data_IF_076267452083
#
_entry.id   IF_076267452083
#
_cell.length_a   1.000
_cell.length_b   1.000
_cell.length_c   1.000
_cell.angle_alpha   90.00
_cell.angle_beta   90.00
_cell.angle_gamma   90.00
#
_symmetry.space_group_name_H-M   'P 1'
#
loop_
_entity.id
_entity.type
_entity.pdbx_description
1 polymer ?
#
# COMPACT_ATOMS: atom_id res chain seq x y z
N UNK A 1 18.44 38.50 -3.66
CA UNK A 1 16.88 38.06 -4.22
C UNK A 1 17.13 38.66 -5.82
N UNK A 2 17.28 37.78 -6.70
CA UNK A 2 17.26 38.03 -8.01
C UNK A 2 15.75 38.30 -8.18
N UNK A 3 15.12 39.14 -8.73
CA UNK A 3 13.75 39.70 -9.27
C UNK A 3 13.65 39.03 -9.96
N UNK A 4 12.90 37.85 -10.23
CA UNK A 4 12.06 36.69 -11.34
C UNK A 4 11.51 38.19 -12.04
N UNK A 5 11.80 38.72 -13.28
CA UNK A 5 11.07 39.83 -14.09
C UNK A 5 10.59 38.52 -15.25
N UNK A 6 9.15 38.14 -14.81
CA UNK A 6 8.57 37.70 -16.18
C UNK A 6 8.48 38.65 -17.80
N UNK A 7 9.24 37.98 -19.09
CA UNK A 7 9.14 38.79 -20.10
C UNK A 7 7.44 39.02 -20.05
N UNK A 8 7.31 39.62 -21.10
CA UNK A 8 5.70 40.69 -21.18
C UNK A 8 5.28 39.45 -22.53
N UNK A 9 4.03 38.75 -22.58
CA UNK A 9 3.71 38.22 -23.10
C UNK A 9 3.84 37.96 -24.48
N UNK A 10 3.50 38.81 -25.07
CA UNK A 10 3.56 39.38 -26.88
C UNK A 10 5.22 39.61 -27.06
N UNK A 11 6.15 39.62 -26.12
CA UNK A 11 7.83 39.71 -26.71
C UNK A 11 8.27 37.89 -26.86
N UNK A 12 7.21 37.22 -26.51
CA UNK A 12 8.15 35.86 -26.57
C UNK A 12 6.78 35.35 -27.88
N UNK A 13 7.68 34.83 -28.80
CA UNK A 13 7.41 34.05 -29.76
C UNK A 13 6.50 33.09 -29.45
N UNK A 14 5.46 32.91 -30.60
CA UNK A 14 4.69 31.79 -30.76
C UNK A 14 4.89 30.38 -30.11
N UNK A 15 6.05 30.00 -31.38
CA UNK A 15 6.90 28.88 -31.29
C UNK A 15 7.98 28.67 -29.89
N UNK A 16 8.75 29.90 -29.33
CA UNK A 16 8.47 29.79 -27.70
C UNK A 16 7.91 29.28 -27.33
N UNK A 17 6.42 29.59 -26.80
CA UNK A 17 5.61 29.27 -26.02
C UNK A 17 4.66 27.99 -25.98
N UNK A 18 4.72 27.21 -27.28
CA UNK A 18 4.82 26.11 -28.00
C UNK A 18 6.07 25.25 -26.93
N UNK A 19 6.92 25.48 -27.53
CA UNK A 19 8.03 24.59 -27.13
C UNK A 19 8.21 24.49 -25.51
N UNK A 20 7.54 25.67 -24.94
CA UNK A 20 8.23 25.68 -23.64
C UNK A 20 6.67 24.60 -23.39
N UNK A 21 5.23 24.86 -23.84
CA UNK A 21 4.51 23.91 -22.78
C UNK A 21 4.74 22.65 -23.79
N UNK A 22 5.26 22.02 -24.60
CA UNK A 22 5.73 20.54 -25.07
C UNK A 22 6.55 20.60 -23.93
N UNK A 23 7.70 20.86 -23.83
CA UNK A 23 8.78 20.26 -23.03
C UNK A 23 7.75 20.18 -21.52
N UNK A 24 6.60 20.67 -20.71
CA UNK A 24 6.44 20.75 -19.45
C UNK A 24 5.23 19.57 -20.16
N UNK A 25 4.49 19.58 -20.95
CA UNK A 25 3.94 17.99 -21.16
C UNK A 25 4.73 16.93 -21.21
N UNK A 26 6.03 16.91 -22.09
CA UNK A 26 6.89 15.81 -22.12
C UNK A 26 7.49 15.44 -20.55
N UNK A 27 7.95 16.66 -19.88
CA UNK A 27 8.32 16.12 -18.56
C UNK A 27 7.83 15.74 -17.33
N UNK A 28 6.24 16.33 -17.34
CA UNK A 28 5.42 16.32 -16.81
C UNK A 28 4.82 14.32 -16.96
N UNK A 29 4.73 14.20 -18.35
CA UNK A 29 4.54 12.78 -19.11
C UNK A 29 5.89 11.79 -18.77
N UNK A 30 7.12 11.99 -18.18
CA UNK A 30 7.76 11.87 -18.44
C UNK A 30 8.00 10.91 -17.03
N UNK A 31 7.47 11.89 -16.00
CA UNK A 31 8.12 11.97 -14.38
C UNK A 31 6.47 10.33 -14.49
N UNK A 32 5.31 11.06 -15.15
CA UNK A 32 4.33 10.10 -14.74
C UNK A 32 4.46 8.72 -14.94
N UNK A 33 5.25 8.12 -16.00
CA UNK A 33 5.62 7.18 -16.34
C UNK A 33 6.95 6.31 -16.01
N UNK A 34 7.39 7.15 -15.04
CA UNK A 34 8.89 6.72 -14.45
C UNK A 34 9.70 6.54 -15.47
N UNK A 35 10.21 7.16 -16.23
CA UNK A 35 11.47 7.77 -17.45
C UNK A 35 12.30 8.45 -16.99
N UNK A 36 13.02 8.56 -17.30
CA UNK A 36 15.05 8.96 -16.98
C UNK A 36 14.93 9.07 -15.69
N UNK A 37 15.65 9.87 -14.51
CA UNK A 37 16.78 9.59 -13.71
C UNK A 37 15.42 9.37 -12.30
N UNK A 38 14.23 10.06 -12.67
CA UNK A 38 13.24 10.39 -11.86
C UNK A 38 12.49 8.74 -11.03
N UNK A 39 12.53 8.68 -12.00
CA UNK A 39 11.76 7.11 -12.01
C UNK A 39 12.98 5.41 -11.98
N UNK A 40 14.13 6.27 -12.35
CA UNK A 40 15.05 5.14 -12.33
C UNK A 40 15.39 4.64 -10.70
N UNK A 41 14.88 4.90 -9.62
CA UNK A 41 14.95 5.06 -8.50
C UNK A 41 13.61 5.82 -7.76
N UNK A 42 13.29 5.00 -7.08
CA UNK A 42 11.46 5.36 -6.15
C UNK A 42 11.99 5.11 -4.57
N UNK A 43 12.21 6.34 -3.91
CA UNK A 43 12.65 5.63 -2.54
C UNK A 43 10.89 6.32 -1.68
N UNK A 44 10.79 5.54 -0.38
CA UNK A 44 9.99 5.49 0.39
C UNK A 44 8.34 5.18 -0.15
N UNK A 45 7.95 5.30 -1.40
CA UNK A 45 6.75 4.91 -2.34
C UNK A 45 6.44 3.62 -2.86
N UNK A 46 6.01 3.13 -2.74
CA UNK A 46 5.30 2.28 -3.74
C UNK A 46 5.54 2.28 -5.50
N UNK A 47 6.05 2.24 -6.67
CA UNK A 47 5.78 2.33 -7.72
C UNK A 47 4.46 2.74 -8.54
N UNK A 48 3.56 1.83 -7.73
CA UNK A 48 2.25 2.05 -8.30
C UNK A 48 1.42 3.17 -7.39
N UNK A 49 2.00 4.04 -6.32
CA UNK A 49 1.33 5.13 -6.12
C UNK A 49 2.19 6.23 -6.69
N UNK A 50 3.37 6.63 -7.19
CA UNK A 50 4.01 7.77 -7.64
C UNK A 50 3.61 7.27 -9.44
N UNK A 51 3.70 6.36 -9.65
CA UNK A 51 3.82 6.35 -11.53
C UNK A 51 1.62 6.04 -11.74
N UNK A 52 1.61 6.99 -12.50
CA UNK A 52 0.01 6.84 -12.78
C UNK A 52 -0.11 6.73 -13.91
N UNK A 53 0.73 6.42 -15.17
CA UNK A 53 0.69 6.26 -16.38
C UNK A 53 1.60 4.92 -16.80
N UNK A 54 1.11 4.21 -17.84
CA UNK A 54 2.18 3.15 -18.34
C UNK A 54 2.78 2.45 -17.14
N UNK A 55 1.88 2.08 -15.67
CA UNK A 55 2.45 0.69 -15.08
C UNK A 55 0.36 0.13 -15.05
N UNK A 56 1.58 -1.50 -15.60
CA UNK A 56 0.54 -2.48 -15.44
C UNK A 56 0.66 -3.39 -14.00
N UNK A 57 -0.82 -2.96 -13.70
CA UNK A 57 -0.57 -3.58 -12.08
C UNK A 57 -1.34 -5.19 -12.36
N UNK A 58 -1.55 -6.22 -11.23
CA UNK A 58 -1.46 -7.75 -11.03
C UNK A 58 -3.56 -7.34 -12.08
N UNK A 59 -3.19 -7.99 -12.99
CA UNK A 59 -4.94 -7.64 -13.22
C UNK A 59 -5.99 -8.48 -12.24
N UNK A 60 -6.81 -7.55 -11.54
CA UNK A 60 -7.99 -8.50 -10.78
C UNK A 60 -8.72 -9.05 -11.38
N UNK A 61 -8.76 -10.34 -10.38
CA UNK A 61 -9.42 -11.28 -10.99
C UNK A 61 -10.79 -11.03 -10.49
N UNK A 62 -12.25 -11.23 -11.18
CA UNK A 62 -13.28 -11.10 -10.41
C UNK A 62 -13.58 -12.16 -9.36
N UNK A 63 -14.49 -11.33 -8.21
CA UNK A 63 -14.19 -12.77 -7.42
C UNK A 63 -15.22 -13.93 -7.70
N UNK A 64 -15.50 -15.07 -7.52
CA UNK A 64 -16.05 -16.00 -7.81
C UNK A 64 -18.00 -15.93 -7.82
N UNK A 65 -17.76 -14.87 -6.65
CA UNK A 65 -18.96 -14.67 -5.92
C UNK A 65 -19.69 -13.13 -6.72
N UNK A 66 -19.53 -12.72 -7.47
CA UNK A 66 -19.44 -11.50 -7.52
C UNK A 66 -20.15 -11.57 -8.88
N UNK A 67 -21.45 -11.28 -8.61
CA UNK A 67 -22.84 -11.41 -9.86
C UNK A 67 -23.14 -10.18 -10.11
N UNK A 68 -22.66 -8.84 -9.83
CA UNK A 68 -22.97 -7.72 -10.41
C UNK A 68 -21.74 -7.16 -10.99
N UNK A 69 -21.72 -5.84 -11.56
CA UNK A 69 -20.80 -5.10 -12.18
C UNK A 69 -20.40 -4.15 -10.71
N UNK A 70 -21.32 -3.78 -9.87
CA UNK A 70 -20.63 -2.59 -8.71
C UNK A 70 -19.91 -3.83 -7.41
N UNK A 71 -19.98 -5.69 -7.32
CA UNK A 71 -19.83 -6.62 -6.54
C UNK A 71 -18.12 -6.85 -7.35
N UNK A 72 -18.13 -6.25 -8.44
CA UNK A 72 -16.75 -6.44 -9.54
C UNK A 72 -16.29 -5.37 -9.05
N UNK A 73 -15.44 -5.21 -8.26
CA UNK A 73 -14.82 -3.80 -7.40
C UNK A 73 -14.16 -2.89 -8.59
N UNK A 74 -14.89 -1.89 -9.63
CA UNK A 74 -14.69 -1.41 -10.78
C UNK A 74 -14.50 -0.24 -10.92
N UNK A 75 -15.65 0.36 -9.25
CA UNK A 75 -16.41 1.72 -9.59
C UNK A 75 -15.28 2.72 -8.31
N UNK A 76 -15.29 2.80 -7.32
CA UNK A 76 -14.96 3.27 -6.11
C UNK A 76 -13.22 2.93 -5.93
N UNK A 77 -12.41 2.32 -6.95
CA UNK A 77 -11.07 2.70 -6.34
C UNK A 77 -10.00 3.25 -7.23
N UNK A 78 -8.93 3.45 -6.77
CA UNK A 78 -7.87 4.48 -7.93
C UNK A 78 -7.92 4.24 -8.93
N UNK A 79 -7.25 4.74 -9.72
CA UNK A 79 -6.71 3.97 -11.30
C UNK A 79 -5.91 2.93 -11.34
N UNK A 80 -6.84 1.54 -12.08
CA UNK A 80 -6.14 -0.09 -11.82
C UNK A 80 -6.06 -0.32 -13.29
N UNK A 81 -4.92 -0.10 -14.19
CA UNK A 81 -4.66 -0.73 -15.15
C UNK A 81 -3.89 -2.04 -14.82
N UNK A 82 -4.88 -3.01 -15.63
CA UNK A 82 -3.87 -4.13 -15.14
C UNK A 82 -3.80 -4.36 -16.70
N UNK A 83 -4.23 -4.14 -17.84
CA UNK A 83 -3.87 -4.49 -18.69
C UNK A 83 -3.88 -3.26 -20.10
N UNK A 84 -2.50 -3.74 -20.89
CA UNK A 84 -2.21 -2.52 -22.24
C UNK A 84 -2.27 -3.32 -23.22
N UNK A 85 -3.02 -2.41 -24.36
CA UNK A 85 -2.72 -3.17 -25.82
C UNK A 85 -3.54 -1.74 -26.90
N UNK A 86 -3.49 -2.70 -28.40
CA UNK A 86 -4.20 -1.58 -29.01
C UNK A 86 -5.33 -2.34 -29.42
N UNK A 87 -6.50 -2.23 -30.96
CA UNK A 87 -7.66 -2.24 -31.10
C UNK A 87 -7.54 -1.53 -32.62
N UNK A 88 -7.44 -2.25 -33.65
CA UNK A 88 -6.90 -2.04 -34.84
C UNK A 88 -7.79 -2.57 -35.98
N UNK A 89 -8.09 -2.27 -36.92
CA UNK A 89 -9.13 -2.66 -38.17
C UNK A 89 -8.08 -3.36 -38.86
N UNK A 90 -7.70 -4.24 -39.93
CA UNK A 90 -7.12 -4.82 -40.97
C UNK A 90 -8.18 -4.96 -42.37
N UNK A 91 -8.18 -4.68 -43.05
CA UNK A 91 -8.28 -4.94 -44.79
C UNK A 91 -7.69 -6.71 -44.96
N UNK A 92 -9.23 -7.30 -45.45
CA UNK A 92 -8.63 -8.39 -45.95
C UNK A 92 -7.13 -9.23 -46.22
N UNK A 93 -7.05 -10.43 -45.85
CA UNK A 93 -5.86 -11.48 -46.53
C UNK A 93 -4.88 -10.89 -47.08
N UNK A 94 -3.81 -9.53 -47.64
CA UNK A 94 -3.21 -9.75 -47.89
C UNK A 94 -2.07 -9.57 -46.91
N UNK A 95 -2.31 -9.04 -45.98
CA UNK A 95 -1.14 -8.44 -44.63
C UNK A 95 -0.99 -10.32 -44.39
N UNK A 96 0.43 -10.69 -44.49
CA UNK A 96 0.95 -11.86 -44.03
C UNK A 96 0.90 -12.24 -42.51
N UNK A 97 1.68 -11.42 -42.03
CA UNK A 97 1.82 -11.30 -40.38
C UNK A 97 1.62 -9.79 -39.86
N UNK A 98 1.46 -10.02 -38.71
CA UNK A 98 1.89 -8.89 -37.37
C UNK A 98 2.69 -8.80 -36.64
N UNK A 99 3.33 -8.44 -36.49
CA UNK A 99 5.00 -8.07 -35.67
C UNK A 99 4.40 -7.75 -34.50
N UNK A 100 4.63 -8.12 -33.10
CA UNK A 100 4.62 -7.59 -31.89
C UNK A 100 6.25 -7.44 -30.91
N UNK A 101 6.71 -5.55 -31.27
CA UNK A 101 7.70 -6.04 -30.65
C UNK A 101 7.49 -5.42 -28.53
N UNK A 102 7.41 -5.95 -27.66
CA UNK A 102 7.24 -5.43 -26.39
C UNK A 102 8.45 -5.25 -25.72
N UNK A 103 8.51 -3.97 -24.73
CA UNK A 103 9.59 -3.49 -23.98
C UNK A 103 8.93 -2.82 -22.87
N UNK A 104 9.59 -3.69 -21.76
CA UNK A 104 8.68 -3.16 -20.98
C UNK A 104 10.19 -2.66 -19.42
N UNK A 105 9.79 -2.71 -18.46
CA UNK A 105 10.39 -2.33 -17.18
C UNK A 105 9.51 -2.99 -15.86
N UNK A 106 10.67 -3.90 -14.73
CA UNK A 106 10.30 -4.01 -13.35
C UNK A 106 10.82 -3.39 -12.77
N UNK A 107 9.90 -3.17 -11.61
CA UNK A 107 11.24 -2.79 -10.67
C UNK A 107 10.91 -3.58 -8.94
N UNK A 108 12.17 -3.37 -9.05
CA UNK A 108 13.04 -4.75 -7.82
C UNK A 108 13.26 -3.65 -6.61
N UNK A 109 12.71 -4.02 -5.27
CA UNK A 109 13.18 -3.77 -4.16
C UNK A 109 14.46 -3.80 -3.90
N UNK A 110 14.88 -2.99 -3.46
CA UNK A 110 16.46 -2.94 -2.83
C UNK A 110 16.34 -2.32 -1.05
N UNK A 111 17.83 -2.64 -0.40
CA UNK A 111 18.17 -1.89 0.96
C UNK A 111 17.79 -0.25 0.90
N UNK A 112 17.93 0.49 1.30
CA UNK A 112 18.62 1.80 1.36
C UNK A 112 19.73 2.04 1.83
N UNK A 113 20.57 3.31 1.32
CA UNK A 113 22.01 3.16 1.64
C UNK A 113 21.44 4.78 2.79
N UNK A 114 22.96 4.67 3.64
CA UNK A 114 23.27 5.28 4.65
C UNK A 114 22.49 6.98 4.17
N UNK A 115 22.92 7.23 3.36
CA UNK A 115 22.97 8.97 2.14
C UNK A 115 21.10 8.95 2.26
N UNK A 116 20.18 7.91 1.68
CA UNK A 116 18.83 7.40 1.32
C UNK A 116 18.28 7.79 2.80
N UNK A 117 18.73 7.06 4.40
CA UNK A 117 18.29 7.31 5.37
C UNK A 117 18.98 8.42 6.22
N UNK A 118 19.70 9.12 5.65
CA UNK A 118 20.14 10.60 6.07
C UNK A 118 19.23 11.51 5.56
N UNK A 119 18.80 11.86 4.23
CA UNK A 119 18.05 12.35 3.45
C UNK A 119 16.80 12.70 4.06
N UNK A 120 16.34 11.28 4.44
CA UNK A 120 14.96 10.96 4.72
C UNK A 120 14.86 10.50 5.99
N UNK A 121 14.96 10.48 7.37
CA UNK A 121 15.04 9.99 8.30
C UNK A 121 13.64 9.33 8.69
N UNK A 122 13.86 7.67 9.27
CA UNK A 122 12.42 6.64 9.54
C UNK A 122 11.71 7.32 10.82
N UNK A 123 10.83 7.49 10.98
CA UNK A 123 9.93 7.66 11.77
C UNK A 123 9.28 6.44 12.52
N UNK A 124 9.54 6.89 13.83
CA UNK A 124 9.40 5.57 14.39
C UNK A 124 8.01 5.66 15.48
N UNK A 125 7.31 4.80 16.12
CA UNK A 125 6.36 5.03 17.55
C UNK A 125 6.62 4.73 18.66
N UNK A 126 6.24 5.11 19.22
CA UNK A 126 6.31 4.37 20.87
C UNK A 126 5.30 3.66 20.78
N UNK A 127 6.09 2.70 21.75
CA UNK A 127 5.33 0.55 21.93
C UNK A 127 3.88 1.54 22.80
N UNK A 128 2.74 1.15 23.11
CA UNK A 128 1.82 0.86 23.97
C UNK A 128 1.61 0.93 24.94
N UNK A 129 2.54 0.44 25.97
CA UNK A 129 3.17 0.33 26.93
C UNK A 129 3.68 1.81 27.55
N UNK A 130 4.80 2.19 26.35
CA UNK A 130 5.01 3.75 27.01
C UNK A 130 4.48 5.02 26.52
N UNK A 131 3.44 4.87 25.42
CA UNK A 131 2.06 5.67 25.53
C UNK A 131 1.08 5.79 26.48
N UNK A 132 0.91 4.42 27.21
CA UNK A 132 -0.08 4.59 28.44
C UNK A 132 0.35 5.07 29.33
N UNK A 133 2.06 5.10 29.63
CA UNK A 133 2.62 5.65 30.98
C UNK A 133 2.54 7.10 30.90
N UNK A 134 2.44 7.74 29.22
CA UNK A 134 2.78 9.17 29.55
C UNK A 134 1.14 9.79 29.43
N UNK A 135 0.12 9.01 28.80
CA UNK A 135 -1.28 9.02 28.96
C UNK A 135 -2.09 9.38 30.42
N UNK A 136 -1.23 8.32 31.37
CA UNK A 136 -1.74 8.52 32.70
C UNK A 136 -1.02 9.69 33.59
N UNK A 137 0.34 9.98 33.04
CA UNK A 137 0.84 11.66 33.86
C UNK A 137 0.28 12.64 33.91
N UNK A 138 -0.42 12.52 32.28
CA UNK A 138 -1.26 13.69 31.60
C UNK A 138 -2.24 13.76 32.13
N UNK A 139 -3.19 12.47 32.50
CA UNK A 139 -4.42 12.61 33.25
C UNK A 139 -4.09 12.61 34.26
N UNK A 140 -3.34 12.26 35.25
CA UNK A 140 -3.11 13.06 36.70
C UNK A 140 -2.88 14.04 36.80
N UNK A 141 -1.83 14.93 36.42
CA UNK A 141 -1.87 16.27 36.13
C UNK A 141 -2.78 17.29 36.12
N UNK A 142 -3.51 16.81 34.72
CA UNK A 142 -4.49 17.29 34.12
C UNK A 142 -5.53 17.23 35.50
N UNK A 143 -6.23 16.14 36.44
CA UNK A 143 -7.00 15.97 37.09
C UNK A 143 -6.28 17.12 38.11
N UNK A 144 -4.96 17.05 38.68
CA UNK A 144 -4.84 17.87 39.69
C UNK A 144 -4.83 19.50 39.49
N UNK A 145 -4.52 20.03 38.66
CA UNK A 145 -4.50 21.21 37.85
C UNK A 145 -5.68 21.84 37.80
N UNK A 146 -6.88 20.58 37.65
CA UNK A 146 -8.32 21.05 37.59
C UNK A 146 -9.14 21.35 38.83
N UNK A 147 -8.32 20.82 39.58
CA UNK A 147 -8.92 20.21 41.35
C UNK A 147 -8.56 21.41 42.07
N UNK A 148 -7.30 21.54 41.49
CA UNK A 148 -6.49 23.33 42.18
C UNK A 148 -7.29 24.35 41.62
N UNK A 149 -7.59 24.20 40.00
CA UNK A 149 -8.01 25.21 39.57
C UNK A 149 -9.62 25.53 40.61
N UNK A 150 -10.54 23.93 40.15
CA UNK A 150 -11.97 24.30 41.13
C UNK A 150 -11.87 25.14 42.32
N UNK A 151 -11.02 24.95 43.17
CA UNK A 151 -11.13 25.18 44.89
C UNK A 151 -10.91 26.74 44.60
N UNK A 152 -10.09 27.17 43.89
CA UNK A 152 -10.05 28.83 43.67
C UNK A 152 -11.37 29.24 42.97
N UNK A 153 -11.94 29.05 42.20
CA UNK A 153 -12.48 29.66 40.94
C UNK A 153 -13.98 29.11 40.48
N UNK A 154 -14.06 27.93 41.55
CA UNK A 154 -15.43 27.09 41.42
C UNK A 154 -15.48 26.45 40.33
N UNK A 155 -16.89 26.59 39.65
CA UNK A 155 -17.22 25.67 38.49
C UNK A 155 -17.23 26.38 37.72
N UNK A 156 -16.67 27.67 37.40
CA UNK A 156 -16.41 28.53 36.16
C UNK A 156 -14.90 28.59 36.03
N UNK A 157 -13.92 28.09 36.71
CA UNK A 157 -12.12 27.54 36.59
C UNK A 157 -11.94 27.26 35.23
N UNK A 158 -12.83 26.26 34.63
CA UNK A 158 -12.93 25.59 33.27
C UNK A 158 -13.27 26.62 32.46
N UNK A 159 -13.80 27.90 32.51
CA UNK A 159 -14.32 28.65 31.39
C UNK A 159 -13.08 29.94 31.61
N UNK A 160 -12.13 29.95 32.44
CA UNK A 160 -11.03 31.06 32.87
C UNK A 160 -10.16 31.12 31.07
N UNK A 161 -9.78 32.06 31.03
CA UNK A 161 -9.32 32.11 29.45
C UNK A 161 -7.87 31.61 29.85
N UNK A 162 -7.60 31.73 31.23
CA UNK A 162 -6.30 31.40 31.56
C UNK A 162 -5.86 29.42 31.91
N UNK A 163 -7.15 29.03 31.86
CA UNK A 163 -7.31 27.50 32.29
C UNK A 163 -6.45 26.85 30.73
N UNK A 164 -6.35 27.39 29.43
CA UNK A 164 -5.97 26.94 28.40
C UNK A 164 -4.36 27.34 28.66
N UNK A 165 -3.81 28.37 28.86
CA UNK A 165 -2.52 28.02 29.49
C UNK A 165 -2.02 27.37 31.01
N UNK A 166 -2.70 27.00 31.52
CA UNK A 166 -2.17 26.42 32.49
C UNK A 166 -2.14 24.90 31.88
N UNK A 167 -3.71 24.36 31.50
CA UNK A 167 -3.26 23.24 30.82
C UNK A 167 -2.38 22.63 29.61
N UNK A 168 -1.88 23.18 28.88
CA UNK A 168 -0.68 23.35 28.23
C UNK A 168 0.47 23.66 28.95
N UNK A 169 1.25 24.31 30.06
CA UNK A 169 2.15 23.68 30.76
C UNK A 169 1.95 22.58 31.67
N UNK A 170 0.93 22.87 32.22
CA UNK A 170 0.76 21.07 33.10
C UNK A 170 1.16 19.86 32.49
N UNK A 171 0.64 20.33 30.54
CA UNK A 171 0.54 18.92 30.24
C UNK A 171 2.29 18.57 29.45
N UNK A 172 2.70 19.82 28.97
CA UNK A 172 4.34 19.94 28.89
C UNK A 172 5.12 19.17 30.02
N UNK A 173 4.93 20.00 31.33
CA UNK A 173 5.14 19.39 32.48
C UNK A 173 5.19 17.37 32.82
N UNK A 174 3.94 17.61 32.61
CA UNK A 174 3.34 16.03 32.74
C UNK A 174 4.17 14.83 31.40
N UNK A 175 4.68 15.34 30.25
CA UNK A 175 5.20 14.73 29.14
C UNK A 175 6.51 14.67 29.45
N UNK A 176 6.95 15.65 29.84
CA UNK A 176 8.14 16.21 30.01
C UNK A 176 8.77 14.80 31.02
N UNK A 177 7.94 14.80 32.58
CA UNK A 177 8.44 13.97 33.62
C UNK A 177 8.30 12.68 33.16
N UNK A 178 6.91 12.01 32.04
CA UNK A 178 7.08 10.98 31.95
C UNK A 178 8.23 10.29 31.31
N UNK A 179 8.68 10.90 30.18
CA UNK A 179 9.58 10.45 29.29
C UNK A 179 10.78 10.66 29.63
N UNK A 180 10.99 11.37 31.01
CA UNK A 180 12.58 10.89 31.80
C UNK A 180 12.30 9.74 32.84
N UNK A 181 10.99 9.23 33.25
CA UNK A 181 10.74 8.41 33.86
C UNK A 181 11.26 7.12 32.79
N UNK A 182 11.19 7.16 31.98
CA UNK A 182 10.89 6.10 30.81
C UNK A 182 12.60 6.29 30.36
N UNK A 183 12.93 6.92 30.70
CA UNK A 183 14.74 7.04 30.57
C UNK A 183 14.86 7.59 29.04
N UNK A 184 14.10 8.46 28.35
CA UNK A 184 13.79 9.16 27.11
C UNK A 184 14.64 10.59 27.52
N UNK A 185 15.92 10.77 26.61
CA UNK A 185 16.60 11.80 27.03
C UNK A 185 15.99 13.36 26.68
N UNK A 186 15.68 14.35 27.66
CA UNK A 186 15.42 14.99 27.51
C UNK A 186 16.18 16.26 26.01
N UNK A 187 17.02 15.91 25.57
CA UNK A 187 17.45 16.44 24.49
C UNK A 187 16.20 16.10 23.17
N UNK A 188 15.78 14.41 23.42
CA UNK A 188 14.99 14.32 22.17
C UNK A 188 13.48 15.15 22.13
N UNK A 189 13.31 15.89 23.62
CA UNK A 189 11.89 17.11 23.60
C UNK A 189 11.86 18.28 23.13
N UNK A 190 13.34 18.32 22.79
CA UNK A 190 13.48 19.69 22.16
C UNK A 190 13.87 19.66 20.98
N UNK A 191 13.38 18.98 19.71
CA UNK A 191 13.27 18.90 18.67
C UNK A 191 12.19 20.03 18.07
N UNK A 192 12.32 20.45 17.00
CA UNK A 192 11.13 21.71 16.41
C UNK A 192 9.72 20.97 16.12
N UNK A 193 10.07 20.13 15.16
CA UNK A 193 9.29 19.20 14.66
C UNK A 193 8.31 18.91 15.73
N UNK A 194 8.67 18.21 17.26
CA UNK A 194 7.99 17.98 18.32
C UNK A 194 6.84 19.15 18.27
N UNK A 195 7.64 20.37 19.29
CA UNK A 195 7.15 21.56 19.44
C UNK A 195 5.64 21.75 18.26
N UNK A 196 6.01 21.77 16.97
CA UNK A 196 4.98 22.51 15.90
C UNK A 196 3.93 21.27 16.17
N UNK A 197 3.60 19.99 15.77
CA UNK A 197 2.96 18.81 16.15
C UNK A 197 1.71 19.32 17.77
N UNK A 198 2.97 19.37 18.70
CA UNK A 198 2.46 19.82 20.25
C UNK A 198 1.64 21.15 19.74
N UNK A 199 1.56 22.06 19.57
CA UNK A 199 0.82 23.53 19.23
C UNK A 199 -0.27 23.46 18.69
N UNK A 200 -0.32 22.45 17.49
CA UNK A 200 -1.36 21.96 16.93
C UNK A 200 -2.70 21.50 17.77
N UNK A 201 -1.97 20.19 17.93
CA UNK A 201 -3.50 19.51 19.19
C UNK A 201 -3.97 20.41 20.30
N UNK A 202 -2.76 21.22 20.81
CA UNK A 202 -3.83 22.38 21.64
C UNK A 202 -4.43 22.99 20.98
N UNK A 203 -4.30 23.26 20.58
CA UNK A 203 -5.71 24.20 19.55
C UNK A 203 -7.23 23.68 19.32
N UNK A 204 -6.98 22.24 18.78
CA UNK A 204 -8.01 21.21 18.08
C UNK A 204 -8.47 20.24 19.36
N UNK A 205 -9.13 20.65 19.78
CA UNK A 205 -9.76 19.25 20.80
C UNK A 205 -10.79 20.01 22.13
N UNK A 206 -11.78 20.51 21.98
CA UNK A 206 -12.97 20.11 22.62
C UNK A 206 -13.96 19.15 22.59
N UNK A 207 -13.53 17.95 22.71
CA UNK A 207 -14.61 17.07 22.67
C UNK A 207 -14.87 16.04 24.06
N UNK A 208 -15.82 15.85 24.51
CA UNK A 208 -16.37 15.62 26.13
C UNK A 208 -15.66 13.89 25.82
N UNK A 209 -15.69 13.31 27.19
CA UNK A 209 -15.56 12.06 27.13
C UNK A 209 -16.34 11.22 26.24
N UNK A 210 -15.98 10.68 26.04
CA UNK A 210 -16.14 9.47 25.09
C UNK A 210 -15.96 8.11 26.08
N UNK A 211 -17.10 7.80 26.62
CA UNK A 211 -17.23 6.07 27.18
C UNK A 211 -17.05 5.51 26.18
N UNK A 212 -15.94 4.54 26.19
CA UNK A 212 -15.51 3.19 25.94
C UNK A 212 -13.67 2.88 26.39
N UNK A 213 -13.86 2.16 27.61
CA UNK A 213 -12.14 1.90 27.64
C UNK A 213 -12.59 0.93 28.81
N UNK A 214 -12.53 -0.60 28.25
CA UNK A 214 -12.95 -2.33 29.46
C UNK A 214 -11.94 -2.19 30.04
N UNK A 215 -11.78 -1.68 31.32
CA UNK A 215 -10.84 -2.37 32.54
C UNK A 215 -10.88 -1.07 34.17
N UNK A 216 -11.80 -1.59 34.83
CA UNK A 216 -11.62 -1.73 35.88
C UNK A 216 -12.89 -2.31 36.51
N UNK A 217 -12.74 -3.42 36.72
CA UNK A 217 -14.08 -4.12 38.30
C UNK A 217 -13.37 -4.06 39.21
N UNK A 218 -13.56 -3.14 40.04
CA UNK A 218 -12.87 -3.47 41.65
C UNK A 218 -14.59 -3.52 42.34
N UNK A 219 -13.65 -4.29 43.12
CA UNK A 219 -14.73 -4.99 44.59
C UNK A 219 -15.01 -3.53 45.28
N UNK A 220 -16.16 -3.71 45.83
CA UNK A 220 -16.55 -3.25 47.00
C UNK A 220 -17.58 -4.25 47.64
N UNK A 221 -17.26 -4.45 48.86
CA UNK A 221 -18.06 -5.21 49.90
C UNK A 221 -18.75 -4.28 50.61
N UNK A 222 -20.04 -4.63 51.21
CA UNK A 222 -21.20 -5.06 52.37
C UNK A 222 -22.73 -5.06 52.18
N UNK A 223 -22.84 -6.62 52.43
CA UNK A 223 -24.19 -6.71 53.72
C UNK A 223 -25.00 -7.35 53.11
N UNK A 224 -25.14 -8.78 53.50
CA UNK A 224 -26.59 -9.35 53.89
C UNK A 224 -27.47 -9.88 52.96
N UNK A 225 -27.54 -10.81 52.98
CA UNK A 225 -28.45 -12.46 52.84
C UNK A 225 -28.17 -13.51 52.47
N UNK A 226 -27.58 -14.51 53.05
CA UNK A 226 -27.99 -16.03 52.75
C UNK A 226 -29.04 -16.99 52.98
N UNK A 227 -29.69 -17.37 52.81
CA UNK A 227 -29.02 -19.04 52.86
C UNK A 227 -29.12 -20.09 51.41
N UNK A 228 -28.31 -20.93 52.20
CA UNK A 228 -27.41 -21.85 51.55
C UNK A 228 -28.93 -22.69 50.56
N UNK A 229 -27.70 -23.71 49.81
CA UNK A 229 -28.21 -24.80 49.40
C UNK A 229 -27.14 -25.62 47.73
N UNK A 230 -26.58 -26.98 48.36
CA UNK A 230 -25.91 -27.50 47.53
C UNK A 230 -25.69 -27.13 45.71
N UNK A 231 -23.72 -27.60 45.51
CA UNK A 231 -23.29 -28.36 43.98
C UNK A 231 -24.36 -29.02 43.50
N UNK A 232 -24.58 -29.95 42.16
CA UNK A 232 -23.22 -29.64 41.65
C UNK A 232 -23.75 -28.99 39.86
N UNK A 233 -22.42 -28.83 38.98
CA UNK A 233 -22.12 -28.81 37.68
C UNK A 233 -23.14 -29.29 36.70
N UNK A 234 -23.55 -28.62 35.72
CA UNK A 234 -23.97 -29.29 34.12
C UNK A 234 -24.35 -27.99 33.60
N UNK A 235 -23.98 -27.78 32.26
CA UNK A 235 -24.52 -26.73 30.91
C UNK A 235 -24.93 -26.05 30.72
N UNK A 236 -24.82 -25.05 29.79
CA UNK A 236 -24.93 -24.83 28.19
C UNK A 236 -25.23 -23.02 28.40
N UNK A 237 -24.40 -22.91 27.14
CA UNK A 237 -25.28 -21.18 26.34
C UNK A 237 -24.99 -19.83 26.97
N UNK A 238 -23.97 -19.44 26.48
CA UNK A 238 -24.17 -18.79 24.60
C UNK A 238 -23.65 -16.65 24.69
N UNK A 239 -23.47 -16.62 23.71
CA UNK A 239 -22.91 -15.47 23.78
C UNK A 239 -21.09 -15.42 23.74
N UNK A 240 -20.71 -15.62 22.35
CA UNK A 240 -19.31 -14.91 21.93
C UNK A 240 -19.84 -13.81 21.22
N UNK A 241 -19.53 -12.70 21.17
CA UNK A 241 -19.48 -11.70 20.31
C UNK A 241 -18.17 -11.41 20.00
N UNK A 242 -18.50 -11.98 18.40
CA UNK A 242 -17.49 -11.57 16.85
C UNK A 242 -17.36 -10.32 16.93
N UNK A 243 -15.98 -10.09 17.71
CA UNK A 243 -15.05 -8.67 16.85
C UNK A 243 -14.94 -8.36 16.04
N UNK A 244 -15.98 -8.09 14.88
CA UNK A 244 -15.66 -7.77 13.61
C UNK A 244 -14.64 -6.57 12.93
N UNK A 245 -13.73 -6.66 12.67
CA UNK A 245 -12.80 -5.68 12.55
C UNK A 245 -13.39 -5.08 10.74
N UNK A 246 -14.44 -4.03 11.46
CA UNK A 246 -14.76 -3.06 10.27
C UNK A 246 -14.42 -1.95 10.88
N UNK A 247 -13.01 -1.52 10.08
CA UNK A 247 -12.33 -0.24 9.64
C UNK A 247 -13.24 0.28 8.73
N UNK A 248 -14.33 1.28 9.59
CA UNK A 248 -15.39 2.20 9.14
C UNK A 248 -13.75 3.01 8.88
N UNK A 249 -13.47 3.95 7.33
CA UNK A 249 -13.62 4.85 7.42
C UNK A 249 -14.29 6.01 8.17
N UNK A 250 -14.33 6.18 9.26
CA UNK A 250 -14.88 7.33 9.80
C UNK A 250 -13.70 8.22 9.87
N UNK A 251 -14.40 9.58 9.17
CA UNK A 251 -12.97 10.98 9.13
C UNK A 251 -12.99 11.35 10.32
N UNK A 252 -11.73 10.58 11.11
CA UNK A 252 -11.18 10.71 12.41
C UNK A 252 -9.80 11.77 12.21
N UNK A 253 -10.19 13.02 11.80
CA UNK A 253 -9.63 13.93 11.59
C UNK A 253 -8.29 14.42 12.74
N UNK A 254 -9.10 13.97 13.54
CA UNK A 254 -8.60 14.31 15.45
C UNK A 254 -7.57 13.18 15.96
N UNK A 255 -7.78 11.75 15.40
CA UNK A 255 -6.90 11.03 16.17
C UNK A 255 -5.80 10.58 15.43
N UNK A 256 -5.64 11.15 14.23
CA UNK A 256 -4.08 10.99 13.56
C UNK A 256 -2.89 12.21 13.80
N UNK A 257 -3.60 12.63 14.36
CA UNK A 257 -2.71 14.16 15.11
C UNK A 257 -2.26 13.79 16.60
N UNK A 258 -3.11 13.25 17.62
CA UNK A 258 -2.12 13.05 18.51
C UNK A 258 -1.27 11.88 18.40
N UNK A 259 -1.52 10.75 17.48
CA UNK A 259 -0.43 10.00 17.73
C UNK A 259 0.81 10.66 17.07
N UNK A 260 1.06 11.76 16.36
CA UNK A 260 2.29 12.11 15.98
C UNK A 260 2.87 12.54 17.21
N UNK A 261 2.21 13.10 18.05
CA UNK A 261 2.93 13.52 19.30
C UNK A 261 3.65 12.66 19.75
N UNK A 262 4.08 10.98 19.58
CA UNK A 262 4.58 10.14 20.24
C UNK A 262 5.77 9.09 18.75
N UNK A 263 5.96 10.20 18.12
CA UNK A 263 6.68 10.23 16.75
C UNK A 263 8.11 10.56 16.71
N UNK A 264 8.80 9.91 16.61
CA UNK A 264 10.55 10.19 16.48
C UNK A 264 11.28 9.65 15.13
N UNK A 265 11.81 10.90 14.39
CA UNK A 265 12.64 10.54 13.15
C UNK A 265 14.10 10.96 13.97
N UNK A 266 14.62 9.27 13.03
CA UNK A 266 15.85 8.72 13.72
C UNK A 266 16.61 8.10 12.37
N UNK A 267 17.56 9.22 12.26
CA UNK A 267 18.87 8.87 10.85
C UNK A 267 20.06 8.42 11.45
N UNK A 268 20.76 8.05 10.39
CA UNK A 268 22.43 8.01 10.80
C UNK A 268 23.19 8.43 11.63
N UNK A 269 23.61 7.95 12.60
CA UNK A 269 24.86 8.69 13.79
C UNK A 269 23.85 9.74 14.52
N UNK A 270 22.57 9.21 14.73
CA UNK A 270 21.67 10.10 15.51
C UNK A 270 22.06 10.43 17.18
N UNK A 271 22.80 10.48 17.84
CA UNK A 271 23.60 10.70 19.15
C UNK A 271 22.37 10.36 20.16
N UNK A 272 20.89 10.76 20.13
CA UNK A 272 19.92 10.99 20.47
C UNK A 272 18.69 10.31 19.93
N UNK A 273 18.94 8.83 19.69
CA UNK A 273 17.63 8.30 19.11
C UNK A 273 16.96 7.43 20.53
N UNK A 274 15.30 7.08 20.28
CA UNK A 274 14.58 6.33 21.71
C UNK A 274 15.50 4.75 21.83
N UNK A 275 15.22 4.99 23.25
CA UNK A 275 15.61 2.88 23.53
C UNK A 275 14.57 1.92 22.73
N UNK A 276 14.86 1.30 22.27
CA UNK A 276 14.37 0.47 21.44
C UNK A 276 13.55 -0.52 22.03
N UNK A 277 13.34 -0.74 23.46
CA UNK A 277 12.45 -1.28 24.37
C UNK A 277 11.06 -0.60 24.41
N UNK A 278 11.05 0.93 23.93
CA UNK A 278 10.27 1.16 24.46
C UNK A 278 9.36 2.04 23.01
N UNK A 279 9.96 1.28 21.74
CA UNK A 279 9.58 1.75 20.47
C UNK A 279 8.92 0.54 19.51
N UNK A 280 7.93 0.71 18.96
CA UNK A 280 7.57 -0.48 18.07
C UNK A 280 8.07 -0.82 16.76
N UNK A 281 8.63 -1.99 16.33
CA UNK A 281 9.71 -1.66 15.36
C UNK A 281 8.82 -1.71 13.94
N UNK A 282 9.74 -0.68 13.10
CA UNK A 282 9.28 -0.49 11.91
C UNK A 282 9.70 -0.73 10.88
N UNK A 283 9.50 -0.86 9.65
CA UNK A 283 9.73 -1.54 8.17
C UNK A 283 11.11 -1.18 8.06
N UNK A 284 11.91 -1.72 7.59
CA UNK A 284 12.68 -0.95 6.48
C UNK A 284 11.96 -0.29 5.42
N UNK A 285 12.50 0.92 5.04
CA UNK A 285 12.37 2.05 4.36
C UNK A 285 12.08 1.33 2.16
N UNK A 286 11.18 1.56 2.24
CA UNK A 286 11.17 1.28 0.35
C UNK A 286 11.89 2.17 -0.17
N UNK A 287 12.81 0.77 -1.18
CA UNK A 287 13.95 1.61 -2.44
C UNK A 287 13.52 0.38 -3.57
N UNK A 288 13.54 0.93 -4.66
CA UNK A 288 12.83 0.06 -5.80
C UNK A 288 13.18 0.68 -6.89
N UNK A 289 13.99 -0.38 -7.79
CA UNK A 289 14.76 0.00 -8.48
C UNK A 289 14.44 -0.25 -9.64
N UNK A 290 13.99 0.41 -10.89
CA UNK A 290 13.48 0.14 -12.66
C UNK A 290 14.42 -0.37 -13.34
N UNK A 291 14.56 -1.32 -13.73
CA UNK A 291 15.17 -2.40 -14.55
C UNK A 291 14.95 -2.78 -15.81
N UNK A 292 14.91 -2.29 -16.86
CA UNK A 292 14.60 -2.66 -18.57
C UNK A 292 14.52 -4.21 -19.03
N UNK A 293 13.44 -4.31 -19.20
CA UNK A 293 13.27 -6.10 -19.90
C UNK A 293 12.84 -5.96 -21.03
N UNK A 294 13.94 -6.58 -22.21
CA UNK A 294 12.93 -7.33 -23.40
C UNK A 294 12.26 -8.26 -23.50
N UNK A 295 11.56 -8.18 -23.54
CA UNK A 295 10.39 -9.65 -23.43
C UNK A 295 10.11 -9.72 -25.45
N UNK A 296 10.83 -9.23 -25.97
CA UNK A 296 11.13 -9.48 -27.43
C UNK A 296 9.86 -9.05 -28.50
N UNK A 297 10.62 -9.78 -29.52
CA UNK A 297 9.16 -9.77 -30.53
C UNK A 297 8.16 -11.26 -31.15
N UNK A 298 7.70 -11.37 -31.39
CA UNK A 298 6.26 -12.12 -31.32
C UNK A 298 5.91 -11.62 -32.56
N UNK A 299 5.81 -12.64 -33.75
CA UNK A 299 5.31 -12.54 -35.15
C UNK A 299 4.17 -13.46 -35.35
N UNK A 300 2.85 -13.16 -35.44
CA UNK A 300 1.79 -13.82 -35.89
C UNK A 300 1.87 -14.06 -37.17
N UNK A 301 1.31 -14.65 -37.54
CA UNK A 301 1.11 -15.34 -38.80
C UNK A 301 -0.31 -15.65 -39.35
N UNK A 302 -1.19 -14.64 -39.53
CA UNK A 302 -2.34 -14.48 -40.26
C UNK A 302 -3.11 -15.80 -41.30
N UNK A 303 -1.82 -16.16 -41.54
CA UNK A 303 -2.31 -17.43 -42.68
C UNK A 303 -2.60 -18.87 -42.18
N UNK A 304 -2.06 -18.68 -40.88
CA UNK A 304 -1.91 -20.05 -39.93
C UNK A 304 -3.76 -19.93 -39.41
N UNK A 305 -4.05 -21.13 -38.85
CA UNK A 305 -5.38 -21.22 -37.86
C UNK A 305 -5.17 -21.11 -36.62
N UNK A 306 -6.13 -20.64 -36.40
CA UNK A 306 -6.45 -20.22 -34.55
C UNK A 306 -5.61 -21.11 -33.82
N UNK A 307 -6.41 -22.39 -33.63
CA UNK A 307 -4.99 -23.30 -32.68
C UNK A 307 -3.51 -23.03 -33.05
N UNK A 308 -2.92 -23.14 -33.73
CA UNK A 308 -1.91 -22.60 -34.21
C UNK A 308 -1.40 -21.58 -33.82
N UNK A 309 -2.01 -20.38 -34.02
CA UNK A 309 -1.50 -19.13 -33.14
C UNK A 309 -1.68 -19.17 -31.97
N UNK A 310 -2.91 -19.83 -31.24
CA UNK A 310 -2.56 -19.93 -29.73
C UNK A 310 -1.56 -20.77 -29.12
N UNK A 311 -0.88 -21.65 -30.19
CA UNK A 311 -0.02 -22.46 -29.57
C UNK A 311 1.37 -21.99 -29.81
N UNK A 312 1.82 -20.64 -30.97
CA UNK A 312 2.43 -19.83 -31.19
C UNK A 312 2.69 -19.00 -29.47
N UNK A 313 1.85 -18.38 -29.46
CA UNK A 313 1.31 -17.45 -28.66
C UNK A 313 1.40 -17.72 -27.23
N UNK A 314 0.86 -18.98 -26.61
CA UNK A 314 1.47 -19.93 -25.15
C UNK A 314 3.02 -20.19 -25.21
N UNK A 315 3.49 -20.60 -26.20
CA UNK A 315 5.27 -20.62 -26.48
C UNK A 315 5.86 -19.27 -25.80
N UNK A 316 5.12 -18.12 -27.07
CA UNK A 316 5.96 -17.12 -26.82
C UNK A 316 5.37 -16.47 -25.55
N UNK A 317 4.21 -16.64 -24.81
CA UNK A 317 3.84 -16.33 -23.47
C UNK A 317 4.81 -17.01 -22.03
N UNK A 318 5.54 -18.52 -22.56
CA UNK A 318 6.28 -19.06 -21.76
C UNK A 318 7.56 -18.62 -22.36
N UNK A 319 8.13 -18.28 -23.26
CA UNK A 319 9.45 -16.81 -23.44
C UNK A 319 9.53 -15.80 -22.70
N UNK A 320 8.34 -15.14 -22.89
CA UNK A 320 8.43 -13.89 -22.24
C UNK A 320 8.19 -14.31 -19.97
N UNK A 321 7.89 -14.63 -19.74
CA UNK A 321 8.38 -15.13 -18.32
C UNK A 321 9.37 -15.91 -18.22
N UNK A 322 10.20 -16.64 -18.94
CA UNK A 322 11.70 -16.97 -18.58
C UNK A 322 12.69 -16.07 -19.16
N UNK A 323 12.15 -14.76 -19.69
CA UNK A 323 12.65 -13.52 -19.96
C UNK A 323 12.93 -12.77 -18.52
N UNK A 324 11.99 -12.70 -18.23
CA UNK A 324 11.70 -11.85 -17.17
C UNK A 324 12.29 -12.21 -15.36
N UNK A 325 12.25 -13.56 -15.69
CA UNK A 325 12.86 -14.71 -14.40
C UNK A 325 14.64 -14.48 -14.34
N UNK A 326 15.15 -14.65 -16.10
CA UNK A 326 16.44 -14.31 -16.15
C UNK A 326 16.94 -12.97 -15.88
N UNK A 327 15.80 -11.98 -16.34
CA UNK A 327 16.82 -10.37 -15.63
C UNK A 327 16.73 -10.19 -14.34
N UNK A 328 15.59 -11.02 -13.25
CA UNK A 328 15.42 -10.92 -12.17
C UNK A 328 16.68 -11.61 -11.64
N UNK A 329 17.32 -12.69 -11.86
CA UNK A 329 18.15 -13.64 -11.98
C UNK A 329 19.25 -12.86 -11.50
N UNK A 330 20.04 -12.63 -13.08
CA UNK A 330 21.00 -11.60 -13.24
C UNK A 330 21.43 -10.79 -12.76
N UNK A 331 20.05 -10.17 -11.78
CA UNK A 331 20.22 -8.59 -10.80
C UNK A 331 20.23 -9.47 -10.25
N UNK A 332 19.78 -10.37 -9.33
CA UNK A 332 20.60 -10.98 -8.25
C UNK A 332 21.79 -11.59 -7.75
N UNK A 333 21.87 -11.90 -9.04
CA UNK A 333 23.88 -12.39 -9.29
C UNK A 333 24.95 -11.14 -9.12
N UNK A 334 24.08 -9.77 -9.84
CA UNK A 334 25.07 -8.73 -9.82
C UNK A 334 25.63 -8.18 -8.02
N UNK A 335 27.07 -7.46 -8.48
CA UNK A 335 27.56 -7.07 -7.20
C UNK A 335 28.30 -5.43 -7.56
N UNK A 336 27.38 -5.23 -8.67
CA UNK A 336 27.67 -3.57 -8.90
C UNK A 336 27.43 -2.77 -7.55
N UNK A 337 28.62 -2.40 -6.75
CA UNK A 337 28.88 -1.47 -5.30
C UNK A 337 27.45 -0.80 -5.18
N UNK A 338 26.63 -0.14 -6.43
CA UNK A 338 25.55 0.84 -6.40
C UNK A 338 24.09 0.04 -6.05
N UNK A 339 23.74 -0.73 -7.51
CA UNK A 339 22.22 -1.32 -7.38
C UNK A 339 22.21 -2.60 -7.82
N UNK A 340 23.69 -3.30 -7.63
CA UNK A 340 23.75 -4.76 -7.71
C UNK A 340 23.15 -5.83 -6.91
N UNK A 341 21.64 -6.00 -7.00
CA UNK A 341 21.08 -7.48 -6.14
C UNK A 341 21.33 -8.20 -5.39
N UNK A 342 22.98 -8.59 -5.41
CA UNK A 342 24.02 -9.21 -4.20
C UNK A 342 24.37 -8.07 -3.23
N UNK A 343 24.25 -6.87 -3.12
CA UNK A 343 24.66 -6.36 -2.25
C UNK A 343 23.72 -5.49 -1.69
N UNK A 344 22.43 -5.59 -2.19
CA UNK A 344 21.09 -4.28 -2.12
C UNK A 344 19.91 -5.12 -2.26
N UNK A 345 20.09 -6.26 -3.22
CA UNK A 345 18.89 -6.83 -2.35
C UNK A 345 17.71 -6.91 -1.61
N UNK A 346 16.63 -6.87 -1.66
CA UNK A 346 15.47 -6.75 -0.27
C UNK A 346 15.42 -8.21 0.19
N UNK A 347 16.11 -8.63 1.77
CA UNK A 347 16.06 -9.50 2.49
C UNK A 347 14.57 -10.64 2.34
N UNK A 348 14.65 -12.00 1.57
CA UNK A 348 13.64 -12.62 1.34
C UNK A 348 13.39 -13.42 2.85
N UNK A 349 12.31 -13.95 3.11
CA UNK A 349 12.31 -14.40 4.60
C UNK A 349 10.56 -14.97 4.80
N UNK A 350 10.61 -15.53 5.69
CA UNK A 350 9.49 -15.94 6.11
C UNK A 350 9.22 -15.65 7.17
N UNK A 351 8.61 -14.37 8.00
CA UNK A 351 8.29 -13.95 9.86
C UNK A 351 8.59 -12.58 8.89
N UNK A 352 7.65 -11.99 10.10
CA UNK A 352 7.68 -9.98 10.35
C UNK A 352 9.06 -9.74 10.61
N UNK A 353 9.55 -10.48 11.31
CA UNK A 353 10.73 -9.69 11.80
C UNK A 353 11.81 -9.49 11.24
N UNK A 354 11.82 -10.04 9.89
CA UNK A 354 13.10 -10.14 8.35
C UNK A 354 12.96 -8.54 8.28
N UNK A 355 12.14 -8.01 8.23
CA UNK A 355 11.80 -6.63 7.87
C UNK A 355 11.47 -5.45 8.65
N UNK A 356 11.84 -5.82 9.80
CA UNK A 356 11.93 -4.73 10.68
C UNK A 356 12.94 -4.23 11.26
N UNK A 357 13.56 -2.84 11.66
CA UNK A 357 14.03 -2.50 12.05
C UNK A 357 14.23 -1.68 13.57
N UNK A 358 14.86 -1.33 14.67
CA UNK A 358 14.68 -0.62 15.39
C UNK A 358 15.41 0.92 15.30
N UNK A 359 15.86 1.61 16.26
CA UNK A 359 16.37 2.87 16.37
C UNK A 359 17.68 2.74 16.28
N UNK A 360 17.94 2.02 16.75
CA UNK A 360 19.57 1.80 17.05
C UNK A 360 20.35 0.88 15.62
N UNK A 361 19.54 -0.04 14.80
CA UNK A 361 20.09 -0.70 13.71
C UNK A 361 19.75 1.06 12.80
N UNK A 362 19.16 1.97 12.79
CA UNK A 362 19.11 3.21 12.05
C UNK A 362 20.15 3.71 12.38
N UNK A 363 20.96 4.47 13.70
CA UNK A 363 21.93 4.41 13.63
C UNK A 363 22.70 4.29 13.26
N UNK A 364 23.42 2.94 13.68
CA UNK A 364 24.29 2.19 13.25
C UNK A 364 23.84 1.57 11.87
N UNK A 365 23.34 2.23 10.53
CA UNK A 365 23.16 1.33 9.63
C UNK A 365 24.22 0.63 8.58
N UNK A 366 24.76 1.40 8.90
CA UNK A 366 26.33 0.55 7.95
C UNK A 366 26.43 -0.84 8.65
N UNK A 367 26.33 -1.11 9.88
CA UNK A 367 26.31 -2.15 11.01
C UNK A 367 25.49 -3.31 9.93
N UNK A 368 24.41 -2.53 10.43
CA UNK A 368 23.14 -3.32 10.37
C UNK A 368 22.93 -3.67 9.03
N UNK A 369 23.40 -3.17 7.80
CA UNK A 369 23.36 -2.88 5.96
C UNK A 369 24.82 -4.60 6.20
N UNK A 370 25.68 -4.15 6.76
CA UNK A 370 26.44 -5.26 5.98
C UNK A 370 25.87 -6.68 6.98
N UNK A 371 25.35 -6.69 8.32
CA UNK A 371 24.40 -7.64 8.32
C UNK A 371 23.30 -8.28 6.98
N UNK A 372 22.19 -7.28 6.90
CA UNK A 372 21.47 -7.49 5.65
C UNK A 372 22.10 -7.92 4.76
N UNK A 373 23.18 -7.85 3.87
CA UNK A 373 23.99 -8.01 2.75
C UNK A 373 24.36 -9.67 3.05
N UNK A 374 24.34 -10.51 4.46
CA UNK A 374 24.75 -11.84 4.48
C UNK A 374 24.13 -12.48 4.03
N UNK A 375 22.29 -12.15 3.58
CA UNK A 375 21.30 -12.56 3.48
C UNK A 375 21.16 -12.84 2.15
N UNK A 376 21.89 -14.22 1.39
CA UNK A 376 21.90 -14.43 0.53
C UNK A 376 20.35 -15.23 -0.35
N UNK A 377 19.09 -14.79 0.20
CA UNK A 377 18.05 -14.92 -0.21
C UNK A 377 17.22 -13.57 -0.58
N UNK A 378 17.29 -13.13 -1.54
CA UNK A 378 16.69 -11.62 -2.04
C UNK A 378 15.15 -12.30 -2.22
N UNK A 379 14.27 -11.59 -1.80
CA UNK A 379 13.20 -11.30 -2.11
C UNK A 379 12.21 -11.08 -3.77
N UNK A 380 11.99 -12.67 -4.15
CA UNK A 380 12.25 -12.45 -5.49
C UNK A 380 10.15 -12.10 -5.63
N UNK A 381 9.71 -11.12 -6.97
CA UNK A 381 8.70 -11.11 -7.24
C UNK A 381 8.00 -12.05 -8.39
N UNK A 382 7.17 -12.36 -8.07
CA UNK A 382 6.60 -13.08 -9.22
C UNK A 382 5.36 -12.36 -10.15
N UNK A 383 6.44 -12.64 -11.46
CA UNK A 383 5.55 -11.51 -12.41
C UNK A 383 5.49 -12.23 -13.74
N UNK A 384 3.81 -12.09 -13.92
CA UNK A 384 3.30 -12.83 -14.78
C UNK A 384 2.85 -12.08 -16.26
N UNK A 385 3.53 -12.03 -16.97
CA UNK A 385 3.37 -10.89 -18.30
C UNK A 385 2.20 -12.16 -19.27
N UNK A 386 1.24 -11.77 -19.66
CA UNK A 386 0.13 -12.32 -20.99
C UNK A 386 0.16 -11.58 -21.68
N UNK A 387 0.82 -11.77 -22.98
CA UNK A 387 0.03 -11.43 -24.53
C UNK A 387 -1.17 -12.31 -24.78
N UNK A 388 -2.43 -11.80 -25.40
CA UNK A 388 -3.50 -12.16 -25.64
C UNK A 388 -3.60 -11.51 -26.67
N UNK A 389 -4.21 -12.58 -28.33
CA UNK A 389 -4.56 -11.63 -29.15
C UNK A 389 -5.65 -12.31 -29.48
N UNK A 390 -6.76 -11.43 -29.69
CA UNK A 390 -8.11 -11.90 -30.53
C UNK A 390 -8.30 -11.52 -32.22
N UNK A 391 -8.57 -12.19 -32.83
CA UNK A 391 -9.27 -11.83 -34.36
C UNK A 391 -10.36 -12.07 -34.60
N UNK A 392 -11.49 -10.78 -35.06
CA UNK A 392 -12.68 -10.70 -34.91
C UNK A 392 -12.76 -10.37 -36.69
N UNK A 393 -13.82 -11.46 -36.68
CA UNK A 393 -14.82 -10.75 -38.20
C UNK A 393 -15.65 -9.63 -38.22
N UNK A 394 -15.31 -8.67 -39.01
CA UNK A 394 -16.34 -7.57 -38.74
C UNK A 394 -17.51 -7.71 -39.47
N UNK A 395 -19.09 -7.71 -38.32
CA UNK A 395 -20.09 -8.09 -38.63
C UNK A 395 -20.76 -6.93 -39.83
N UNK A 396 -20.20 -5.83 -40.20
CA UNK A 396 -20.67 -4.66 -40.67
C UNK A 396 -20.25 -4.69 -41.99
N UNK A 397 -18.59 -5.30 -42.15
CA UNK A 397 -17.93 -4.81 -43.25
C UNK A 397 -16.84 -6.65 -43.51
N UNK A 398 -17.36 -7.82 -44.01
CA UNK A 398 -16.98 -8.71 -44.16
C UNK A 398 -15.10 -9.10 -44.87
N UNK A 399 -15.07 -7.65 -45.12
CA UNK A 399 -13.40 -7.58 -46.09
C UNK A 399 -12.37 -6.84 -44.98
N UNK A 400 -12.85 -6.87 -44.07
CA UNK A 400 -12.63 -5.90 -42.69
C UNK A 400 -12.03 -6.91 -41.02
N UNK A 401 -11.55 -7.31 -40.88
CA UNK A 401 -11.02 -7.78 -39.49
C UNK A 401 -10.45 -7.17 -37.90
N UNK A 402 -11.09 -6.89 -37.16
CA UNK A 402 -10.43 -6.51 -35.81
C UNK A 402 -9.52 -7.15 -35.21
N UNK A 403 -8.80 -6.53 -35.13
CA UNK A 403 -7.47 -7.24 -34.14
C UNK A 403 -7.40 -6.56 -33.19
N UNK A 404 -7.45 -7.28 -31.96
CA UNK A 404 -7.01 -6.71 -30.20
C UNK A 404 -5.69 -7.38 -30.05
N UNK A 405 -4.24 -6.79 -29.90
CA UNK A 405 -3.22 -7.04 -29.23
C UNK A 405 -3.21 -6.63 -27.77
N UNK A 406 -3.04 -7.48 -26.73
CA UNK A 406 -3.27 -6.85 -25.37
C UNK A 406 -2.17 -7.66 -24.28
N UNK A 407 -1.38 -7.01 -23.53
CA UNK A 407 -0.22 -7.38 -22.79
C UNK A 407 -1.22 -7.28 -21.22
N UNK A 408 -1.43 -8.46 -20.48
CA UNK A 408 -1.81 -8.37 -19.44
C UNK A 408 -0.93 -8.63 -18.04
N UNK A 409 -1.45 -8.11 -17.05
CA UNK A 409 -0.17 -8.64 -15.92
C UNK A 409 -1.06 -9.73 -15.11
N UNK A 410 -0.57 -11.08 -15.22
CA UNK A 410 -1.54 -11.92 -14.33
C UNK A 410 -0.86 -12.42 -13.05
N UNK A 411 0.32 -11.88 -12.82
CA UNK A 411 0.65 -11.92 -11.64
C UNK A 411 -0.59 -11.64 -10.19
N UNK A 412 -0.35 -12.47 -8.99
CA UNK A 412 -1.12 -12.63 -8.02
C UNK A 412 -1.16 -11.44 -7.61
N UNK A 413 -1.77 -10.74 -7.22
CA UNK A 413 -2.41 -9.65 -6.31
C UNK A 413 -1.90 -9.81 -4.55
N UNK A 414 -0.69 -9.40 -4.58
CA UNK A 414 0.06 -9.53 -3.12
C UNK A 414 -1.41 -8.68 -1.90
N UNK A 415 -1.87 -9.29 -1.54
CA UNK A 415 -3.17 -9.32 -1.17
C UNK A 415 -2.56 -9.81 0.17
N UNK A 416 -2.36 -8.75 1.27
CA UNK A 416 -2.21 -9.10 2.84
C UNK A 416 -3.41 -10.09 2.97
N UNK A 417 -3.15 -10.65 2.90
CA UNK A 417 -4.06 -12.30 3.56
C UNK A 417 -3.37 -12.51 4.51
N UNK A 418 -4.79 -12.14 6.30
CA UNK A 418 -4.72 -12.46 7.25
C UNK A 418 -5.12 -14.13 6.54
N UNK A 419 -4.08 -15.22 7.17
CA UNK A 419 -4.28 -16.29 6.35
C UNK A 419 -5.47 -16.97 7.62
N UNK A 420 -6.56 -17.06 7.30
CA UNK A 420 -7.30 -17.65 7.90
C UNK A 420 -7.13 -18.92 6.98
N UNK A 421 -6.32 -20.50 7.06
CA UNK A 421 -6.45 -21.58 6.84
C UNK A 421 -7.97 -22.24 6.90
N UNK A 422 -8.45 -22.58 5.69
CA UNK A 422 -9.26 -23.01 5.62
C UNK A 422 -9.27 -24.36 5.06
N UNK A 423 -8.75 -25.08 6.69
CA UNK A 423 -8.76 -26.24 5.99
C UNK A 423 -9.84 -27.38 5.65
N UNK A 424 -9.36 -27.96 4.18
CA UNK A 424 -10.27 -28.60 3.97
C UNK A 424 -9.73 -30.03 4.61
N UNK A 425 -10.65 -30.27 5.70
CA UNK A 425 -10.67 -31.72 5.75
C UNK A 425 -12.12 -32.41 5.11
N UNK A 426 -11.74 -32.94 3.99
CA UNK A 426 -12.41 -33.59 3.42
C UNK A 426 -12.23 -35.15 3.89
N UNK A 427 -12.63 -35.70 4.98
CA UNK A 427 -12.93 -37.29 5.57
C UNK A 427 -12.97 -38.03 4.26
N UNK A 428 -12.74 -38.91 3.73
CA UNK A 428 -13.23 -39.66 2.72
C UNK A 428 -13.73 -40.79 3.41
N UNK A 429 -15.09 -40.66 4.28
CA UNK A 429 -15.87 -41.65 4.62
C UNK A 429 -16.26 -42.88 3.33
N UNK A 430 -15.31 -43.64 3.10
CA UNK A 430 -16.58 -45.22 1.85
C UNK A 430 -17.37 -45.46 2.94
N UNK A 431 -18.68 -45.20 1.59
CA UNK A 431 -19.74 -46.54 2.34
C UNK A 431 -20.57 -46.17 0.98
N UNK A 432 -20.67 -47.51 0.91
CA UNK A 432 -21.33 -48.93 -0.62
C UNK A 432 -22.39 -47.29 -0.73
N UNK A 433 -22.34 -47.82 -2.28
CA UNK A 433 -24.00 -47.69 -3.23
C UNK A 433 -25.00 -48.82 -2.91
N UNK A 434 -26.62 -48.21 -3.40
CA UNK A 434 -26.99 -48.81 -4.53
C UNK A 434 -27.76 -47.84 -5.46
N UNK A 435 -27.82 -47.70 -6.44
CA UNK A 435 -29.21 -47.82 -7.67
C UNK A 435 -29.76 -47.35 -7.54
N UNK A 436 -30.79 -46.23 -8.64
CA UNK A 436 -31.71 -46.27 -9.55
C UNK A 436 -31.55 -45.18 -10.44
N UNK A 437 -32.00 -45.56 -11.58
CA UNK A 437 -33.18 -44.93 -12.51
C UNK A 437 -33.67 -43.41 -12.73
N UNK A 438 -33.79 -42.66 -13.96
CA UNK A 438 -34.56 -41.84 -14.30
C UNK A 438 -34.41 -40.63 -15.01
N UNK A 439 -34.11 -40.64 -16.30
CA UNK A 439 -34.28 -40.11 -17.27
C UNK A 439 -35.23 -38.58 -17.79
N UNK A 440 -34.26 -37.59 -18.02
CA UNK A 440 -34.78 -37.16 -19.43
C UNK A 440 -35.22 -35.59 -18.97
N UNK A 441 -34.70 -34.32 -20.02
CA UNK A 441 -35.07 -32.93 -20.28
C UNK A 441 -35.58 -32.06 -19.47
N UNK A 442 -35.37 -31.03 -20.13
CA UNK A 442 -35.17 -30.20 -21.15
C UNK A 442 -35.08 -28.80 -21.54
N UNK A 443 -34.53 -28.02 -22.20
CA UNK A 443 -34.43 -26.74 -22.80
C UNK A 443 -34.26 -25.20 -21.35
N UNK A 444 -33.81 -24.32 -21.94
CA UNK A 444 -34.26 -22.41 -21.43
C UNK A 444 -33.53 -21.86 -22.03
N UNK A 445 -32.90 -21.09 -23.26
CA UNK A 445 -31.83 -20.02 -23.08
C UNK A 445 -32.98 -19.02 -23.83
N UNK A 446 -32.06 -17.34 -24.04
CA UNK A 446 -32.20 -16.60 -23.19
C UNK A 446 -33.35 -15.44 -23.62
N UNK A 447 -32.76 -14.34 -22.89
CA UNK A 447 -33.35 -12.98 -23.34
C UNK A 447 -32.46 -11.61 -22.85
N UNK A 448 -31.87 -11.37 -23.85
CA UNK A 448 -30.57 -9.88 -24.05
C UNK A 448 -31.84 -8.47 -24.23
N UNK A 449 -31.18 -8.01 -23.69
CA UNK A 449 -31.83 -6.16 -23.82
C UNK A 449 -30.27 -5.28 -24.37
N UNK A 450 -30.72 -4.53 -25.40
CA UNK A 450 -29.76 -3.80 -26.13
C UNK A 450 -29.97 -2.43 -25.36
N UNK A 451 -28.60 -1.51 -25.22
CA UNK A 451 -28.70 -0.01 -25.23
C UNK A 451 -27.72 0.24 -25.56
N UNK A 452 -27.61 1.25 -26.86
CA UNK A 452 -27.01 1.86 -27.57
C UNK A 452 -26.86 3.35 -27.26
N UNK A 453 -25.52 3.57 -27.15
CA UNK A 453 -25.48 5.40 -27.71
C UNK A 453 -23.95 5.57 -28.48
N UNK A 454 -23.97 6.22 -29.43
CA UNK A 454 -23.10 6.80 -29.96
C UNK A 454 -22.20 7.83 -29.47
N UNK A 455 -20.44 7.98 -29.78
CA UNK A 455 -20.09 9.36 -29.61
C UNK A 455 -19.32 9.14 -30.52
N UNK A 456 -19.49 10.60 -31.43
CA UNK A 456 -18.20 10.35 -32.81
C UNK A 456 -16.77 11.06 -32.32
N UNK A 457 -15.91 10.19 -32.89
CA UNK A 457 -14.18 10.97 -32.45
C UNK A 457 -14.05 11.09 -33.95
N UNK A 458 -13.66 12.45 -34.14
CA UNK A 458 -12.61 12.74 -35.31
C UNK A 458 -11.54 13.74 -34.95
N UNK A 459 -10.51 12.63 -35.67
CA UNK A 459 -8.90 12.61 -35.64
C UNK A 459 -8.49 12.83 -36.91
N UNK A 460 -8.06 13.64 -37.42
CA UNK A 460 -7.28 13.57 -38.99
C UNK A 460 -5.98 12.74 -38.74
N UNK A 461 -5.93 12.21 -39.74
CA UNK A 461 -4.30 11.24 -39.93
C UNK A 461 -3.63 12.09 -40.87
N UNK A 462 -2.26 12.35 -40.35
CA UNK A 462 -1.00 12.65 -41.59
C UNK A 462 -0.40 11.21 -41.45
#
# INVERSE_FOLDING_TARGET
MTQLLFPNGNDVTHTTKEAVASAILYQAYDRLRGAGPTGRIIYREKPSRVIHTQHLLPRRQPSSVAVTYAEKDDVTSPVHVGTAGLTFQIADRTHAAITVGIRACIYLRMLPSAADLSAAKIVFRLSKNARSIILRHRREALKRAEDENRAVLGEEGRKSPKWLEIKNRVTEEAEGSALLELGIAGAILQSPTRQDVLVSILAEGDEGPTSDDPAVEEEQDAAAEAPASDQPDDGLSDTAIDADEQTVQTTAAGDGDTLKAFEFAVGPGDANAPPDALIEREQISQKWLRVPVDLGEFRIDLSLSAPEIDRDLAAFNAKMMRRIEAVIDAWQADNDPTVGGLLWGFPGGRGTQSRTITPADVVGWDQSLAGLRTNRRVARPTIIPVLEYENLEDPLRPDERTVRIILANESDLLVSVPKHVESNESVVIQGERPDSMGTRRQCGLPRTVHATTAAACAIRAT
#
